data_IF_143769979403
#
_entry.id   IF_143769979403
#
_cell.length_a   1.000
_cell.length_b   1.000
_cell.length_c   1.000
_cell.angle_alpha   90.00
_cell.angle_beta   90.00
_cell.angle_gamma   90.00
#
_symmetry.space_group_name_H-M   'P 1'
#
loop_
_entity.id
_entity.type
_entity.pdbx_description
1 polymer ?
#
# COMPACT_ATOMS: atom_id res chain seq x y z
N UNK A 1 1.48 -35.27 37.32
CA UNK A 1 2.69 -35.09 36.89
C UNK A 1 3.03 -33.76 36.02
N UNK A 2 4.23 -32.73 36.64
CA UNK A 2 3.58 -31.17 36.16
C UNK A 2 4.66 -31.48 34.80
N UNK A 3 4.09 -31.07 33.25
CA UNK A 3 4.23 -30.67 32.45
C UNK A 3 5.11 -29.60 32.77
N UNK A 4 6.57 -29.70 33.29
CA UNK A 4 7.68 -28.23 33.17
C UNK A 4 7.78 -27.49 31.51
N UNK A 5 7.33 -27.15 30.75
CA UNK A 5 6.58 -26.42 29.74
C UNK A 5 8.51 -26.15 29.71
N UNK A 6 9.29 -25.71 28.44
CA UNK A 6 10.23 -25.40 28.51
C UNK A 6 10.65 -23.76 28.58
N UNK A 7 11.57 -23.33 29.20
CA UNK A 7 12.00 -21.95 29.65
C UNK A 7 12.21 -21.20 28.74
N UNK A 8 12.23 -21.50 27.42
CA UNK A 8 12.38 -20.66 26.12
C UNK A 8 10.73 -20.27 26.04
N UNK A 9 9.89 -21.37 25.81
CA UNK A 9 8.44 -20.99 25.71
C UNK A 9 8.01 -20.02 26.35
N UNK A 10 8.35 -20.35 28.15
CA UNK A 10 7.55 -19.32 29.10
C UNK A 10 8.60 -17.69 28.59
N UNK A 11 9.26 -17.96 28.14
CA UNK A 11 9.83 -16.34 27.87
C UNK A 11 9.11 -15.86 26.71
N UNK A 12 8.82 -16.75 25.95
CA UNK A 12 8.19 -16.04 24.54
C UNK A 12 6.32 -15.95 25.00
N UNK A 13 6.05 -16.79 25.71
CA UNK A 13 4.46 -16.68 26.34
C UNK A 13 4.64 -15.16 27.58
N UNK A 14 5.79 -15.34 27.71
CA UNK A 14 5.41 -13.60 28.83
C UNK A 14 5.36 -12.40 28.06
N UNK A 15 5.83 -12.54 26.31
CA UNK A 15 5.34 -11.16 25.54
C UNK A 15 4.01 -10.89 25.54
N UNK A 16 3.04 -12.24 25.44
CA UNK A 16 1.57 -12.14 25.44
C UNK A 16 1.08 -11.56 26.87
N UNK A 17 -0.04 -10.88 26.77
CA UNK A 17 -0.48 -10.16 28.04
C UNK A 17 -1.16 -11.20 28.56
N UNK A 18 -1.80 -11.69 29.75
CA UNK A 18 -2.07 -12.62 30.26
C UNK A 18 -3.50 -13.16 29.68
N UNK A 19 -4.11 -12.56 28.80
CA UNK A 19 -5.66 -12.50 28.30
C UNK A 19 -5.06 -12.79 27.08
N UNK A 20 -4.32 -12.80 26.14
CA UNK A 20 -3.63 -13.29 25.12
C UNK A 20 -3.48 -14.85 24.92
N UNK A 21 -2.34 -15.06 26.22
CA UNK A 21 -1.56 -16.55 26.30
C UNK A 21 -2.67 -17.35 25.84
N UNK A 22 -3.86 -17.50 26.34
CA UNK A 22 -4.41 -18.84 26.04
C UNK A 22 -4.75 -18.82 24.32
N UNK A 23 -4.84 -18.06 23.92
CA UNK A 23 -5.30 -18.06 22.61
C UNK A 23 -4.03 -18.63 21.63
N UNK A 24 -2.72 -17.68 22.21
CA UNK A 24 -1.26 -18.66 21.73
C UNK A 24 -1.75 -20.12 21.83
N UNK A 25 -1.43 -20.90 23.19
CA UNK A 25 -1.40 -21.91 23.48
C UNK A 25 -2.11 -23.13 22.97
N UNK A 26 -3.57 -22.34 22.70
CA UNK A 26 -4.82 -22.98 21.96
C UNK A 26 -4.70 -23.05 20.26
N UNK A 27 -4.21 -22.18 19.63
CA UNK A 27 -3.71 -22.41 18.36
C UNK A 27 -3.34 -24.21 17.71
N UNK A 28 -2.31 -24.84 17.89
CA UNK A 28 -2.05 -25.60 18.12
C UNK A 28 -3.36 -26.95 18.25
N UNK A 29 -4.30 -26.64 19.32
CA UNK A 29 -5.47 -27.76 19.38
C UNK A 29 -6.09 -26.88 18.26
N UNK A 30 -6.46 -25.81 17.84
CA UNK A 30 -7.54 -25.42 16.64
C UNK A 30 -6.89 -25.94 15.82
N UNK A 31 -5.75 -26.41 15.23
CA UNK A 31 -5.02 -26.87 13.98
C UNK A 31 -5.24 -28.39 13.96
N UNK A 32 -5.36 -29.04 14.58
CA UNK A 32 -5.35 -30.36 14.83
C UNK A 32 -7.41 -30.67 14.45
N UNK A 33 -8.21 -29.85 15.05
CA UNK A 33 -9.71 -29.99 14.77
C UNK A 33 -9.79 -30.66 15.79
N UNK A 34 -11.95 -30.78 15.80
CA UNK A 34 -12.36 -31.73 16.79
C UNK A 34 -12.17 -32.38 16.65
N UNK A 35 -11.52 -34.22 15.82
CA UNK A 35 -11.28 -35.59 15.19
C UNK A 35 -10.26 -36.10 16.08
N UNK A 36 -10.78 -36.12 17.63
CA UNK A 36 -10.70 -37.59 18.35
C UNK A 36 -9.24 -38.33 18.10
N UNK A 37 -8.26 -37.97 17.39
CA UNK A 37 -6.97 -37.91 17.46
C UNK A 37 -6.14 -37.00 18.65
N UNK A 38 -5.41 -37.20 19.55
CA UNK A 38 -5.18 -36.84 20.11
C UNK A 38 -3.65 -36.66 19.58
N UNK A 39 -3.11 -35.89 18.33
CA UNK A 39 -2.26 -35.76 17.17
C UNK A 39 -0.95 -35.31 18.76
N UNK A 40 0.55 -35.28 18.43
CA UNK A 40 1.68 -35.20 18.61
C UNK A 40 1.86 -33.99 18.36
N UNK A 41 1.54 -33.59 16.81
CA UNK A 41 2.76 -32.74 16.36
C UNK A 41 1.55 -32.09 14.97
N UNK A 42 1.50 -31.51 14.12
CA UNK A 42 0.99 -30.73 12.91
C UNK A 42 1.37 -30.78 11.84
N UNK A 43 1.13 -31.22 10.89
CA UNK A 43 1.16 -31.71 9.03
C UNK A 43 0.78 -30.56 8.54
N UNK A 44 1.87 -30.86 7.33
CA UNK A 44 2.06 -29.54 6.30
C UNK A 44 0.41 -29.05 5.41
N UNK A 45 -0.47 -30.73 5.75
CA UNK A 45 -1.54 -30.73 5.86
C UNK A 45 -2.53 -29.94 6.11
N UNK A 46 -2.28 -29.89 7.50
CA UNK A 46 -3.19 -29.33 8.50
C UNK A 46 -3.41 -27.57 8.46
N UNK A 47 -1.75 -26.99 8.09
CA UNK A 47 -1.47 -25.91 7.64
C UNK A 47 -2.46 -25.30 6.50
N UNK A 48 -2.06 -26.01 5.69
CA UNK A 48 -3.02 -25.68 4.42
C UNK A 48 -4.42 -26.00 3.60
N UNK A 49 -4.74 -26.38 5.15
CA UNK A 49 -6.16 -26.42 5.43
C UNK A 49 -6.48 -25.55 6.28
N UNK A 50 -5.75 -24.70 7.06
CA UNK A 50 -6.18 -23.27 7.99
C UNK A 50 -6.02 -22.00 6.86
N UNK A 51 -4.83 -21.79 6.04
CA UNK A 51 -4.26 -20.99 5.33
C UNK A 51 -5.11 -20.85 4.00
N UNK A 52 -6.15 -22.32 3.91
CA UNK A 52 -6.45 -22.06 2.66
C UNK A 52 -7.14 -20.58 1.69
N UNK A 53 -6.93 -20.75 0.33
CA UNK A 53 -7.37 -19.64 -0.29
C UNK A 53 -6.85 -18.17 0.60
N UNK A 54 -6.12 -18.04 1.54
CA UNK A 54 -5.93 -17.27 2.22
C UNK A 54 -3.50 -17.15 1.85
N UNK A 55 -3.13 -17.90 1.09
CA UNK A 55 -1.63 -17.95 0.96
C UNK A 55 -1.93 -18.98 -0.31
N UNK A 56 -0.25 -18.34 -1.14
CA UNK A 56 0.13 -19.16 -1.71
C UNK A 56 0.06 -20.68 -1.29
N UNK A 57 0.54 -21.80 -2.08
CA UNK A 57 0.93 -23.15 -1.50
C UNK A 57 2.29 -23.16 -1.57
N UNK A 58 2.81 -22.05 -2.12
CA UNK A 58 4.48 -21.96 -1.65
C UNK A 58 4.90 -21.96 -0.33
N UNK A 59 4.20 -20.71 -0.33
CA UNK A 59 4.28 -19.92 1.21
C UNK A 59 3.58 -20.27 2.51
N UNK A 60 2.89 -21.32 1.98
CA UNK A 60 2.55 -22.29 3.31
C UNK A 60 3.25 -23.56 3.54
N UNK A 61 4.27 -24.14 2.34
CA UNK A 61 5.27 -24.53 2.41
C UNK A 61 6.35 -23.96 3.25
N UNK A 62 6.66 -23.08 2.98
CA UNK A 62 7.69 -22.27 3.83
C UNK A 62 7.54 -21.89 5.20
N UNK A 63 6.38 -21.48 5.72
CA UNK A 63 6.00 -21.59 6.99
C UNK A 63 6.18 -23.18 7.78
N UNK A 64 5.76 -23.75 7.26
CA UNK A 64 5.72 -25.05 7.68
C UNK A 64 7.20 -25.52 7.93
N UNK A 65 7.76 -25.84 6.83
CA UNK A 65 9.28 -25.83 6.97
C UNK A 65 9.91 -24.93 8.42
N UNK A 66 9.69 -23.84 8.18
CA UNK A 66 10.49 -22.26 8.86
C UNK A 66 10.18 -23.10 10.65
N UNK A 67 8.71 -23.41 10.90
CA UNK A 67 8.23 -24.19 11.80
C UNK A 67 8.95 -25.35 12.08
N UNK A 68 9.06 -26.11 11.07
CA UNK A 68 9.68 -27.29 11.45
C UNK A 68 11.37 -27.53 12.24
N UNK A 69 12.28 -26.07 11.80
CA UNK A 69 13.41 -25.86 11.89
C UNK A 69 13.52 -25.15 13.07
N UNK A 70 12.68 -24.81 14.26
CA UNK A 70 12.73 -24.08 15.42
C UNK A 70 13.17 -25.58 16.38
N UNK A 71 14.76 -25.11 16.74
CA UNK A 71 14.82 -25.81 17.84
C UNK A 71 13.93 -25.28 19.68
N UNK A 72 13.18 -26.00 19.83
CA UNK A 72 12.73 -25.32 21.34
C UNK A 72 13.59 -25.49 22.59
N UNK A 73 14.80 -26.31 22.41
CA UNK A 73 15.75 -26.05 23.46
C UNK A 73 15.47 -27.45 24.41
N UNK A 74 16.17 -28.60 23.55
CA UNK A 74 15.62 -29.76 24.85
C UNK A 74 17.00 -29.21 26.04
N UNK A 75 17.07 -29.97 26.83
CA UNK A 75 18.36 -30.02 28.05
C UNK A 75 19.15 -31.25 27.41
N UNK A 76 20.35 -30.57 27.29
CA UNK A 76 21.74 -31.55 26.74
C UNK A 76 21.26 -32.95 27.43
N UNK A 77 21.82 -33.73 26.08
CA UNK A 77 21.80 -35.21 26.84
C UNK A 77 22.87 -35.40 27.40
N UNK A 78 22.71 -36.20 28.85
CA UNK A 78 23.84 -36.58 29.88
C UNK A 78 24.28 -37.65 28.62
N UNK A 79 25.76 -37.91 28.66
CA UNK A 79 26.35 -38.50 27.77
C UNK A 79 25.69 -39.87 27.56
N UNK A 80 25.32 -40.41 26.57
CA UNK A 80 25.12 -41.75 26.01
C UNK A 80 25.24 -41.67 24.30
N UNK A 81 26.28 -41.39 23.62
CA UNK A 81 26.12 -41.39 22.52
C UNK A 81 25.29 -42.49 21.65
N UNK A 82 24.13 -41.49 21.52
CA UNK A 82 23.77 -42.29 19.92
C UNK A 82 22.66 -40.90 19.01
N UNK A 83 23.50 -40.21 18.27
CA UNK A 83 23.18 -39.53 17.57
C UNK A 83 22.30 -39.79 16.41
N UNK A 84 21.37 -40.45 16.88
CA UNK A 84 19.92 -40.61 16.55
C UNK A 84 18.76 -39.34 16.05
N UNK A 85 18.90 -38.44 15.03
CA UNK A 85 18.25 -36.97 14.87
C UNK A 85 16.93 -37.96 14.68
N UNK A 86 15.87 -37.91 15.41
CA UNK A 86 14.62 -38.12 14.98
C UNK A 86 14.15 -36.94 13.96
N UNK A 87 14.16 -37.22 12.83
CA UNK A 87 13.32 -36.68 11.94
C UNK A 87 11.84 -36.59 12.14
N UNK A 88 11.75 -35.22 13.43
CA UNK A 88 10.49 -34.85 13.13
C UNK A 88 9.13 -35.05 12.75
N UNK A 89 8.32 -36.17 12.20
CA UNK A 89 7.42 -35.65 11.01
C UNK A 89 6.54 -34.43 11.17
N UNK A 90 6.85 -33.44 11.90
CA UNK A 90 5.56 -32.56 11.95
C UNK A 90 5.98 -31.40 13.11
N UNK A 91 4.86 -30.63 13.49
CA UNK A 91 5.32 -29.33 14.14
C UNK A 91 4.92 -29.54 15.28
N UNK A 92 5.71 -29.26 16.39
CA UNK A 92 5.90 -30.03 18.22
C UNK A 92 4.96 -28.37 18.60
N UNK A 93 4.44 -28.69 19.58
CA UNK A 93 3.49 -27.50 20.27
C UNK A 93 4.54 -26.24 21.21
N UNK A 94 5.61 -26.76 21.61
CA UNK A 94 6.85 -25.24 21.86
C UNK A 94 6.88 -24.77 20.16
N UNK A 95 7.45 -25.27 19.40
CA UNK A 95 7.99 -24.92 17.96
C UNK A 95 6.83 -23.68 17.26
N UNK A 96 5.24 -24.32 17.32
CA UNK A 96 4.50 -23.62 16.84
C UNK A 96 4.56 -22.54 18.21
N UNK A 97 4.43 -22.14 19.31
CA UNK A 97 4.58 -21.13 20.16
C UNK A 97 5.51 -19.95 20.21
N UNK A 98 6.73 -21.12 19.96
CA UNK A 98 8.32 -19.87 20.06
C UNK A 98 7.80 -19.15 18.32
N UNK A 99 7.52 -20.15 17.34
CA UNK A 99 7.44 -19.25 15.70
C UNK A 99 5.97 -18.20 15.87
N UNK A 100 4.99 -18.37 16.46
CA UNK A 100 4.04 -17.42 16.67
C UNK A 100 4.26 -16.17 17.90
N UNK A 101 4.94 -16.21 18.64
CA UNK A 101 5.54 -15.20 19.75
C UNK A 101 6.83 -14.31 18.55
N UNK A 102 8.11 -15.22 17.92
CA UNK A 102 9.13 -14.42 17.32
C UNK A 102 8.09 -13.75 16.16
N UNK A 103 7.08 -14.32 15.42
CA UNK A 103 6.77 -13.51 14.13
C UNK A 103 5.59 -12.39 14.47
N UNK A 104 4.89 -12.89 15.82
CA UNK A 104 3.89 -12.05 16.23
C UNK A 104 4.32 -10.10 16.85
N UNK A 105 5.01 -11.03 18.05
CA UNK A 105 6.10 -10.13 19.05
C UNK A 105 7.45 -10.29 19.29
N UNK A 106 8.63 -10.70 17.96
CA UNK A 106 9.52 -10.40 18.32
C UNK A 106 10.71 -9.34 17.80
N UNK A 107 11.77 -9.29 17.90
CA UNK A 107 12.55 -8.00 17.12
C UNK A 107 12.88 -8.72 15.76
N UNK A 108 13.87 -7.61 15.19
CA UNK A 108 14.37 -7.89 13.80
C UNK A 108 15.22 -9.55 13.62
N UNK A 109 16.21 -9.59 14.91
CA UNK A 109 16.93 -10.07 15.56
C UNK A 109 16.48 -11.74 15.13
N UNK A 110 15.09 -11.47 16.47
CA UNK A 110 14.39 -12.39 15.85
C UNK A 110 13.25 -13.14 14.90
N UNK A 111 13.43 -12.43 13.93
CA UNK A 111 12.69 -12.69 12.62
C UNK A 111 13.54 -12.82 11.64
N UNK A 112 14.92 -12.61 11.72
CA UNK A 112 15.48 -12.83 10.72
C UNK A 112 15.93 -14.36 10.77
N UNK A 113 16.29 -15.03 11.88
CA UNK A 113 16.54 -16.51 11.40
C UNK A 113 15.27 -17.21 10.85
N UNK A 114 13.93 -16.72 11.21
CA UNK A 114 12.57 -17.06 10.07
C UNK A 114 12.59 -16.79 9.02
N UNK A 115 13.38 -15.79 8.55
CA UNK A 115 13.58 -15.00 7.07
C UNK A 115 13.85 -16.01 6.13
N UNK A 116 15.35 -16.11 7.26
CA UNK A 116 16.20 -17.18 6.68
C UNK A 116 15.47 -18.66 6.25
N UNK A 117 15.05 -19.30 7.21
CA UNK A 117 14.48 -20.32 7.08
C UNK A 117 13.57 -20.71 5.83
N UNK A 118 12.69 -19.68 6.00
CA UNK A 118 11.33 -18.97 4.79
C UNK A 118 11.99 -19.29 3.82
N UNK A 119 12.85 -18.76 3.49
CA UNK A 119 13.86 -18.33 1.98
C UNK A 119 15.00 -19.43 1.56
N UNK A 120 14.77 -20.51 2.25
CA UNK A 120 15.65 -21.27 1.83
C UNK A 120 14.87 -22.84 1.43
N UNK A 121 15.25 -22.83 -0.48
CA UNK A 121 14.90 -23.88 -0.46
C UNK A 121 14.73 -25.92 -0.38
N UNK A 122 15.65 -25.72 0.73
CA UNK A 122 15.79 -27.18 0.45
C UNK A 122 15.72 -27.10 2.55
N UNK A 123 14.44 -28.53 3.10
CA UNK A 123 15.17 -28.92 4.47
C UNK A 123 16.60 -29.37 4.73
N UNK A 124 16.94 -27.95 5.11
CA UNK A 124 18.71 -27.95 5.73
C UNK A 124 19.01 -26.56 6.53
N UNK A 125 19.11 -26.37 7.17
CA UNK A 125 20.29 -25.34 8.29
C UNK A 125 20.99 -25.25 7.36
N UNK A 126 20.61 -23.82 6.08
CA UNK A 126 21.48 -23.11 5.60
C UNK A 126 21.49 -21.94 6.27
N UNK A 127 23.22 -21.15 6.18
CA UNK A 127 23.63 -20.04 7.06
C UNK A 127 23.53 -19.13 6.13
N UNK A 128 23.20 -19.24 5.07
CA UNK A 128 23.09 -18.01 4.15
C UNK A 128 22.21 -18.10 2.73
N UNK A 129 21.65 -17.33 2.52
CA UNK A 129 20.94 -17.08 1.17
C UNK A 129 21.00 -16.36 0.01
N UNK A 130 20.92 -15.95 -1.13
CA UNK A 130 20.98 -15.75 -2.10
C UNK A 130 20.00 -14.21 -1.96
N UNK A 131 20.04 -13.34 -2.62
CA UNK A 131 19.22 -11.87 -3.28
C UNK A 131 18.11 -12.62 -3.62
N UNK A 132 17.93 -13.61 -4.72
CA UNK A 132 16.78 -14.02 -5.63
C UNK A 132 15.68 -14.98 -4.11
N UNK A 133 16.55 -15.63 -3.71
CA UNK A 133 15.62 -16.37 -2.83
C UNK A 133 14.77 -16.01 -1.50
N UNK A 134 15.48 -14.32 -1.52
CA UNK A 134 15.29 -13.67 -0.51
C UNK A 134 13.55 -12.81 -1.58
N UNK A 135 14.09 -12.87 -2.92
CA UNK A 135 12.88 -12.07 -3.45
C UNK A 135 12.15 -13.05 -4.34
N UNK A 136 12.20 -14.47 -4.28
CA UNK A 136 11.19 -15.52 -3.95
C UNK A 136 10.00 -15.56 -2.79
N UNK A 137 10.75 -15.39 -1.46
CA UNK A 137 9.91 -15.38 -0.48
C UNK A 137 9.02 -14.41 -0.43
N UNK A 138 10.07 -13.02 -0.66
CA UNK A 138 8.99 -11.65 -0.52
C UNK A 138 7.79 -12.04 -1.35
N UNK A 139 7.99 -12.39 -3.04
CA UNK A 139 6.76 -12.76 -3.83
C UNK A 139 6.05 -13.50 -3.62
N UNK A 140 6.09 -14.75 -2.88
CA UNK A 140 5.25 -15.20 -1.66
C UNK A 140 4.23 -15.03 -1.06
N UNK A 141 5.30 -13.99 0.04
CA UNK A 141 4.70 -12.88 1.39
C UNK A 141 3.69 -12.44 1.15
N UNK A 142 4.00 -11.11 -0.09
CA UNK A 142 3.37 -9.68 -1.16
C UNK A 142 1.86 -10.69 -1.48
N UNK A 143 1.91 -12.11 -2.11
CA UNK A 143 0.92 -12.58 -2.65
C UNK A 143 0.42 -12.64 -1.89
N UNK A 144 0.64 -13.34 -0.57
CA UNK A 144 -0.36 -13.94 0.61
C UNK A 144 -0.91 -12.81 0.96
N UNK A 145 -0.26 -11.60 1.43
CA UNK A 145 -0.90 -10.47 1.79
C UNK A 145 -2.02 -9.81 0.99
N UNK A 146 -1.86 -9.77 0.05
CA UNK A 146 -2.96 -9.47 -0.89
C UNK A 146 -4.33 -10.53 -1.56
N UNK A 147 -3.86 -11.64 -1.26
CA UNK A 147 -4.68 -13.15 -0.91
C UNK A 147 -5.97 -12.96 0.28
N UNK A 148 -5.10 -12.19 1.42
CA UNK A 148 -6.01 -12.12 2.77
C UNK A 148 -6.66 -10.79 2.15
N UNK A 149 -6.49 -9.69 2.09
CA UNK A 149 -6.84 -8.35 1.77
C UNK A 149 -8.03 -8.93 0.28
N UNK A 150 -8.07 -9.75 -0.29
CA UNK A 150 -9.54 -9.81 -0.98
C UNK A 150 -10.17 -10.72 -0.05
N UNK A 151 -10.01 -11.55 0.37
CA UNK A 151 -10.67 -12.90 0.70
C UNK A 151 -11.68 -12.12 2.22
N UNK A 152 -10.41 -11.52 2.98
CA UNK A 152 -11.24 -10.48 4.03
C UNK A 152 -12.13 -9.76 3.76
N UNK A 153 -12.63 -9.02 2.27
CA UNK A 153 -12.59 -7.90 2.26
C UNK A 153 -12.46 -6.79 2.24
N UNK A 154 -10.68 -6.46 2.62
CA UNK A 154 -10.47 -5.73 3.07
C UNK A 154 -9.78 -4.15 2.53
N UNK A 155 -10.82 -4.64 0.90
CA UNK A 155 -10.37 -3.60 0.05
C UNK A 155 -10.53 -2.05 0.26
N UNK A 156 -11.58 -1.54 0.89
CA UNK A 156 -11.45 -0.62 1.08
C UNK A 156 -12.07 0.21 -0.07
N UNK A 157 -12.48 -0.36 -0.96
CA UNK A 157 -13.33 0.08 -2.07
C UNK A 157 -12.67 0.12 -3.41
N UNK A 158 -11.45 -0.31 -3.79
CA UNK A 158 -10.87 -0.99 -4.51
C UNK A 158 -11.35 -2.32 -4.88
N UNK A 159 -10.57 -2.32 -6.53
CA UNK A 159 -11.11 -3.13 -7.26
C UNK A 159 -10.01 -4.04 -8.20
N UNK A 160 -9.95 -5.52 -7.82
CA UNK A 160 -8.32 -6.05 -8.39
C UNK A 160 -9.10 -6.84 -9.43
N UNK A 161 -9.81 -6.94 -9.98
CA UNK A 161 -10.50 -6.95 -11.36
C UNK A 161 -10.64 -5.86 -12.47
N UNK A 162 -9.85 -4.80 -11.68
CA UNK A 162 -10.45 -3.06 -12.61
C UNK A 162 -9.26 -2.72 -12.51
N UNK A 163 -7.88 -3.00 -12.46
CA UNK A 163 -6.51 -2.27 -11.24
C UNK A 163 -5.68 -3.16 -12.41
N UNK A 164 -4.12 -2.69 -12.49
CA UNK A 164 -3.37 -3.20 -13.07
C UNK A 164 -3.21 -4.84 -12.83
N UNK A 165 -1.97 -5.10 -13.49
CA UNK A 165 -1.21 -6.75 -12.90
C UNK A 165 -0.93 -7.14 -11.46
N UNK A 166 -2.01 -7.77 -10.81
CA UNK A 166 -0.98 -7.72 -9.61
C UNK A 166 0.18 -8.69 -9.41
N UNK A 167 -0.05 -9.65 -10.52
CA UNK A 167 1.46 -10.78 -10.63
C UNK A 167 2.46 -9.76 -10.65
N UNK A 168 2.59 -8.60 -11.60
CA UNK A 168 3.46 -7.91 -12.21
C UNK A 168 3.88 -6.78 -10.68
N UNK A 169 3.01 -6.40 -9.98
CA UNK A 169 3.13 -5.98 -8.62
C UNK A 169 3.82 -6.32 -7.96
N UNK A 170 3.31 -7.55 -7.80
CA UNK A 170 4.11 -8.13 -6.10
C UNK A 170 5.78 -8.21 -6.79
N UNK A 171 5.83 -8.54 -8.08
CA UNK A 171 7.73 -8.75 -8.64
C UNK A 171 7.86 -7.09 -8.47
N UNK A 172 7.57 -6.42 -8.69
CA UNK A 172 7.89 -4.80 -8.64
C UNK A 172 8.46 -4.46 -7.01
N UNK A 173 7.27 -4.73 -6.20
CA UNK A 173 7.26 -4.17 -4.67
C UNK A 173 8.43 -5.60 -4.62
N UNK A 174 8.78 -6.92 -4.20
CA UNK A 174 9.77 -7.82 -3.86
C UNK A 174 11.00 -7.28 -4.33
N UNK A 175 11.27 -6.96 -5.15
CA UNK A 175 12.34 -6.12 -6.08
C UNK A 175 12.77 -4.57 -5.36
N UNK A 176 11.88 -4.04 -4.91
CA UNK A 176 11.71 -2.73 -4.76
C UNK A 176 12.72 -2.96 -2.85
N UNK A 177 11.47 -3.85 -2.15
CA UNK A 177 12.16 -3.62 -0.65
C UNK A 177 13.16 -5.10 -0.63
N UNK A 178 13.63 -5.87 -1.83
CA UNK A 178 15.20 -6.16 -1.74
C UNK A 178 16.38 -5.49 -2.09
N UNK A 179 15.65 -3.96 -3.00
CA UNK A 179 16.79 -3.40 -3.02
C UNK A 179 17.53 -2.71 -1.85
N UNK A 180 17.08 -2.71 -0.72
CA UNK A 180 17.52 -2.08 0.25
C UNK A 180 18.40 -2.96 1.33
N UNK A 181 18.55 -4.32 0.56
CA UNK A 181 19.61 -5.48 0.95
C UNK A 181 20.94 -5.46 0.89
N UNK A 182 21.80 -5.51 1.81
CA UNK A 182 23.22 -5.65 1.78
C UNK A 182 24.07 -7.14 2.07
N UNK A 183 24.22 -7.38 0.84
CA UNK A 183 24.74 -9.28 0.68
C UNK A 183 26.48 -8.84 0.59
N UNK A 184 26.95 -9.63 1.19
CA UNK A 184 28.01 -10.03 0.96
C UNK A 184 28.88 -9.89 -0.56
N UNK A 185 30.24 -9.70 -0.89
CA UNK A 185 30.60 -9.75 -1.89
C UNK A 185 30.00 -10.65 -2.75
N UNK A 186 29.71 -11.88 -2.32
CA UNK A 186 29.65 -13.14 -3.22
C UNK A 186 27.76 -13.15 -3.76
N UNK A 187 27.26 -11.77 -3.11
CA UNK A 187 25.79 -11.63 -3.41
C UNK A 187 24.92 -12.81 -2.28
N UNK A 188 25.62 -12.99 -1.33
CA UNK A 188 24.94 -13.83 -0.03
C UNK A 188 24.31 -13.05 1.27
N UNK A 189 23.62 -13.21 1.66
CA UNK A 189 23.09 -12.81 2.72
C UNK A 189 23.07 -13.73 3.90
N UNK A 190 23.97 -13.55 5.18
CA UNK A 190 23.32 -13.86 6.53
C UNK A 190 22.39 -13.80 7.33
N UNK A 191 22.51 -14.59 8.52
CA UNK A 191 21.26 -13.38 9.28
C UNK A 191 21.41 -12.49 10.45
N UNK A 192 22.68 -11.94 9.97
CA UNK A 192 23.07 -10.56 10.41
C UNK A 192 22.34 -9.59 9.27
N UNK A 193 23.00 -9.72 7.88
CA UNK A 193 22.51 -8.80 6.70
C UNK A 193 20.65 -9.28 6.57
N UNK A 194 20.27 -9.79 6.92
CA UNK A 194 18.45 -9.99 6.85
C UNK A 194 18.04 -9.74 8.43
N UNK A 195 18.38 -9.36 9.44
CA UNK A 195 18.32 -8.53 10.94
C UNK A 195 18.21 -7.01 10.64
N UNK A 196 19.20 -6.59 9.99
CA UNK A 196 19.58 -5.24 9.54
C UNK A 196 18.93 -4.68 8.33
N UNK A 197 18.67 -5.95 7.36
CA UNK A 197 17.33 -5.23 6.30
C UNK A 197 16.20 -5.54 6.94
N UNK A 198 15.58 -6.47 8.17
CA UNK A 198 14.76 -6.55 8.76
C UNK A 198 14.17 -5.14 9.45
N UNK A 199 15.17 -4.35 10.18
CA UNK A 199 15.05 -3.55 10.64
C UNK A 199 14.53 -1.76 10.18
N UNK A 200 15.18 -2.00 8.67
CA UNK A 200 15.18 -0.89 8.23
C UNK A 200 13.79 -1.03 7.26
N UNK A 201 13.41 -2.34 6.94
CA UNK A 201 12.36 -2.65 5.97
C UNK A 201 11.21 -3.10 7.10
N UNK A 202 10.55 -2.55 7.82
CA UNK A 202 9.69 -3.35 8.45
C UNK A 202 8.46 -3.72 8.06
N UNK A 203 8.27 -3.38 6.44
CA UNK A 203 7.23 -3.91 5.79
C UNK A 203 7.23 -5.70 5.84
N UNK A 204 8.46 -6.11 6.20
CA UNK A 204 8.39 -7.30 5.58
C UNK A 204 7.99 -8.13 7.18
N UNK A 205 7.82 -7.32 8.72
CA UNK A 205 7.61 -7.81 9.74
C UNK A 205 6.27 -7.59 9.72
N UNK A 206 5.29 -6.30 9.01
CA UNK A 206 3.92 -6.29 8.85
C UNK A 206 3.40 -7.36 8.27
N UNK A 207 3.85 -7.60 7.21
CA UNK A 207 3.67 -8.80 6.38
C UNK A 207 3.33 -10.29 6.63
N UNK A 208 4.09 -10.49 7.28
CA UNK A 208 4.53 -11.56 8.13
C UNK A 208 3.34 -11.66 9.36
N UNK A 209 3.67 -10.25 10.38
CA UNK A 209 2.44 -10.37 11.20
C UNK A 209 0.98 -10.61 10.75
N UNK A 210 0.72 -10.49 9.68
CA UNK A 210 -0.48 -9.99 9.05
C UNK A 210 -0.86 -11.59 8.60
N UNK A 211 0.14 -12.16 7.86
CA UNK A 211 0.19 -13.46 7.57
C UNK A 211 -0.11 -14.83 8.35
N UNK A 212 0.44 -14.49 9.67
CA UNK A 212 0.44 -15.44 10.33
C UNK A 212 -0.69 -15.25 11.28
N UNK A 213 -1.41 -14.19 11.65
CA UNK A 213 -2.37 -13.49 12.36
C UNK A 213 -4.09 -14.40 11.69
N UNK A 214 -3.80 -13.97 10.29
CA UNK A 214 -4.15 -14.42 9.26
C UNK A 214 -4.86 -15.45 9.30
N UNK A 215 -3.95 -16.36 8.52
CA UNK A 215 -4.06 -17.31 7.87
C UNK A 215 -3.82 -18.78 9.29
N UNK A 216 -3.54 -18.21 10.30
CA UNK A 216 -3.60 -19.26 11.69
C UNK A 216 -4.66 -18.96 12.36
N UNK A 217 -5.15 -17.57 12.10
CA UNK A 217 -7.13 -17.11 13.08
C UNK A 217 -6.16 -16.81 14.38
N UNK A 218 -5.31 -16.47 14.33
CA UNK A 218 -4.84 -15.75 15.98
C UNK A 218 -5.36 -14.33 15.99
N UNK A 219 -6.49 -14.02 16.44
CA UNK A 219 -6.70 -12.84 16.89
C UNK A 219 -6.67 -12.39 18.31
N UNK A 220 -5.39 -11.79 18.61
CA UNK A 220 -5.49 -10.92 19.67
C UNK A 220 -5.96 -9.60 20.23
N UNK A 221 -6.34 -9.87 21.40
CA UNK A 221 -7.12 -8.47 21.81
C UNK A 221 -6.68 -7.17 21.97
N UNK A 222 -6.42 -5.61 21.29
CA UNK A 222 -6.23 -4.86 21.33
C UNK A 222 -5.29 -3.95 20.50
N UNK A 223 -5.36 -5.38 19.13
CA UNK A 223 -4.45 -4.89 17.77
C UNK A 223 -5.80 -4.94 16.82
N UNK A 224 -6.21 -3.93 16.12
CA UNK A 224 -7.09 -3.82 15.08
C UNK A 224 -6.33 -4.14 13.57
N UNK A 225 -6.37 -5.04 12.80
CA UNK A 225 -5.39 -5.27 11.73
C UNK A 225 -5.08 -4.36 10.83
N UNK A 226 -3.80 -4.36 10.58
CA UNK A 226 -3.25 -3.20 9.99
C UNK A 226 -3.96 -2.75 8.62
N UNK A 227 -4.03 -1.41 8.16
CA UNK A 227 -4.72 -1.11 7.50
C UNK A 227 -3.56 -0.88 6.12
N UNK A 228 -3.51 -1.44 5.25
CA UNK A 228 -2.71 -1.32 4.02
C UNK A 228 -2.91 -0.96 2.78
N UNK A 229 -4.62 -0.34 2.77
CA UNK A 229 -5.04 0.18 1.35
C UNK A 229 -5.70 1.42 1.97
N UNK A 230 -5.43 2.72 1.30
CA UNK A 230 -6.16 4.03 1.50
C UNK A 230 -8.01 3.56 1.31
N UNK A 231 -8.88 4.31 1.77
CA UNK A 231 -10.17 4.40 1.56
C UNK A 231 -10.21 4.82 -0.43
N UNK A 232 -10.62 4.48 -0.97
CA UNK A 232 -10.88 4.41 -2.34
C UNK A 232 -12.30 4.73 -2.89
N UNK A 233 -12.48 6.33 -2.99
CA UNK A 233 -13.99 7.27 -2.73
C UNK A 233 -14.72 7.58 -4.41
N UNK A 234 -15.87 8.25 -4.80
CA UNK A 234 -16.12 8.56 -5.83
C UNK A 234 -15.65 8.00 -7.40
N UNK A 235 -15.67 6.97 -7.92
CA UNK A 235 -14.99 5.79 -8.65
C UNK A 235 -16.11 5.82 -9.72
N UNK A 236 -16.17 5.73 -11.07
CA UNK A 236 -16.86 4.92 -12.21
C UNK A 236 -16.22 3.64 -12.35
N UNK A 237 -16.21 2.95 -11.30
CA UNK A 237 -15.43 1.48 -11.82
C UNK A 237 -15.84 0.47 -13.05
N UNK A 238 -17.26 0.94 -13.42
CA UNK A 238 -17.95 0.34 -14.61
C UNK A 238 -17.02 0.48 -15.78
N UNK A 239 -16.51 1.78 -15.90
CA UNK A 239 -15.33 2.22 -16.89
C UNK A 239 -14.01 2.56 -16.69
N UNK A 240 -13.81 2.40 -15.37
CA UNK A 240 -12.28 2.82 -14.96
C UNK A 240 -11.35 1.20 -15.24
N UNK A 241 -10.48 1.78 -15.37
CA UNK A 241 -8.79 0.52 -15.56
C UNK A 241 -7.76 1.31 -14.91
N UNK A 242 -7.63 1.18 -13.85
CA UNK A 242 -6.72 1.70 -12.89
C UNK A 242 -5.36 1.17 -13.37
N UNK A 243 -4.30 1.94 -13.48
CA UNK A 243 -2.92 1.86 -13.96
C UNK A 243 -2.30 1.33 -12.56
N UNK A 244 -2.74 1.29 -11.21
CA UNK A 244 -1.94 0.71 -10.38
C UNK A 244 -2.78 -0.76 -10.18
N UNK A 245 -1.92 -1.20 -9.64
CA UNK A 245 -2.58 -2.95 -8.76
C UNK A 245 -2.29 -2.67 -7.18
N UNK A 246 -2.85 -3.51 -6.72
CA UNK A 246 -2.63 -4.06 -4.88
C UNK A 246 -1.38 -3.44 -4.59
N UNK A 247 -0.21 -4.42 -4.51
CA UNK A 247 1.28 -3.94 -4.37
C UNK A 247 1.90 -2.76 -4.63
N UNK A 248 1.41 -2.15 -5.67
CA UNK A 248 2.04 -1.02 -6.20
C UNK A 248 1.52 0.09 -5.35
N UNK A 249 0.20 0.31 -5.25
CA UNK A 249 -0.54 0.91 -3.75
C UNK A 249 -0.31 0.94 -2.82
N UNK A 250 -0.03 -0.41 -2.14
CA UNK A 250 0.42 -0.55 -0.55
C UNK A 250 1.95 0.32 -0.44
N UNK A 251 2.79 0.07 -1.64
CA UNK A 251 3.75 1.08 -2.01
C UNK A 251 3.67 2.33 -1.78
N UNK A 252 3.12 2.80 -2.77
CA UNK A 252 2.98 4.33 -2.80
C UNK A 252 1.96 5.19 -1.59
N UNK A 253 1.01 4.47 -1.45
CA UNK A 253 0.12 4.98 0.16
C UNK A 253 0.61 5.38 1.06
N UNK A 254 1.53 4.71 1.77
CA UNK A 254 2.56 4.96 2.86
C UNK A 254 3.43 6.34 2.77
N UNK A 255 3.98 6.73 1.63
CA UNK A 255 4.36 7.67 0.77
C UNK A 255 3.83 9.29 0.63
N UNK A 256 2.52 9.02 1.24
CA UNK A 256 1.95 9.89 1.03
C UNK A 256 1.33 10.57 2.71
N UNK A 257 1.72 12.34 2.84
CA UNK A 257 1.06 12.80 4.33
C UNK A 257 0.35 12.23 5.02
N UNK A 258 -1.15 11.75 4.40
CA UNK A 258 -1.89 11.36 5.39
C UNK A 258 -2.41 9.67 5.06
N UNK A 259 -1.03 9.25 4.47
CA UNK A 259 -0.83 7.70 4.43
C UNK A 259 -2.12 7.14 3.94
N UNK A 260 -2.76 6.37 4.74
CA UNK A 260 -4.29 5.82 4.51
C UNK A 260 -5.44 6.37 5.30
N UNK A 261 -5.40 7.14 5.89
CA UNK A 261 -6.56 8.43 6.63
C UNK A 261 -7.36 9.19 5.34
N UNK A 262 -6.94 9.55 4.62
CA UNK A 262 -7.26 10.14 3.05
C UNK A 262 -7.68 9.67 2.06
N UNK A 263 -8.82 9.87 1.42
CA UNK A 263 -9.82 8.47 0.79
C UNK A 263 -9.00 9.10 -0.85
N UNK A 264 -8.36 8.40 -1.26
CA UNK A 264 -8.25 8.77 -2.84
C UNK A 264 -9.52 8.70 -4.02
N UNK A 265 -9.75 9.94 -4.41
CA UNK A 265 -10.82 9.91 -5.70
C UNK A 265 -10.15 10.44 -7.09
N UNK A 266 -11.27 9.68 -8.03
CA UNK A 266 -10.58 9.91 -9.65
C UNK A 266 -10.88 11.75 -9.53
N UNK A 267 -10.14 12.05 -10.15
CA UNK A 267 -9.97 13.71 -10.68
C UNK A 267 -10.47 13.43 -11.57
N UNK A 268 -8.95 12.90 -12.75
CA UNK A 268 -9.29 12.52 -13.89
C UNK A 268 -8.67 11.23 -14.54
N UNK A 269 -8.86 11.42 -16.21
CA UNK A 269 -8.38 9.70 -16.49
C UNK A 269 -9.04 9.97 -17.98
N UNK A 270 -7.87 9.61 -18.78
CA UNK A 270 -7.87 10.11 -20.26
C UNK A 270 -9.22 8.87 -21.06
N UNK A 271 -9.29 7.85 -20.42
CA UNK A 271 -9.95 7.14 -20.63
C UNK A 271 -11.68 7.64 -20.55
N UNK A 272 -11.84 8.22 -19.50
CA UNK A 272 -13.33 8.58 -19.05
C UNK A 272 -13.35 9.94 -19.39
N UNK A 273 -12.43 10.77 -19.85
CA UNK A 273 -12.73 12.39 -19.86
C UNK A 273 -12.13 12.78 -21.70
N UNK A 274 -11.27 12.15 -21.62
CA UNK A 274 -10.66 12.18 -23.33
C UNK A 274 -9.53 13.18 -22.56
N UNK A 275 -8.76 13.13 -24.38
CA UNK A 275 -7.41 14.40 -24.08
C UNK A 275 -7.85 15.43 -24.28
N UNK A 276 -7.89 15.94 -23.38
CA UNK A 276 -8.43 17.24 -22.75
C UNK A 276 -7.19 18.15 -21.57
N UNK A 277 -6.42 18.62 -21.74
CA UNK A 277 -5.56 19.65 -21.13
C UNK A 277 -6.83 20.46 -20.08
N UNK A 278 -7.38 21.29 -20.55
CA UNK A 278 -8.29 22.13 -20.01
C UNK A 278 -9.30 21.71 -19.31
N UNK A 279 -9.75 20.42 -19.50
CA UNK A 279 -10.13 19.38 -18.78
C UNK A 279 -9.86 18.88 -17.72
N UNK A 280 -8.16 18.05 -18.15
CA UNK A 280 -7.33 17.94 -16.97
C UNK A 280 -7.83 18.82 -15.78
N UNK A 281 -7.07 20.02 -16.34
CA UNK A 281 -6.85 21.19 -15.50
C UNK A 281 -8.33 21.92 -14.49
N UNK A 282 -9.12 21.74 -15.09
CA UNK A 282 -10.47 21.84 -14.53
C UNK A 282 -11.00 20.99 -13.49
N UNK A 283 -10.55 19.86 -13.85
CA UNK A 283 -10.19 18.59 -12.78
C UNK A 283 -9.53 18.94 -11.86
N UNK A 284 -8.11 19.46 -12.11
CA UNK A 284 -7.13 19.69 -10.72
C UNK A 284 -7.37 20.97 -9.55
N UNK A 285 -8.55 21.74 -10.40
CA UNK A 285 -8.23 22.82 -9.48
C UNK A 285 -8.85 22.93 -8.25
N UNK A 286 -8.75 23.63 -7.26
CA UNK A 286 -9.60 23.07 -6.25
C UNK A 286 -9.93 21.52 -5.12
N UNK A 287 -8.64 20.68 -5.41
CA UNK A 287 -8.43 19.34 -5.24
C UNK A 287 -7.71 18.85 -3.98
N UNK A 288 -7.14 19.97 -3.49
CA UNK A 288 -5.70 19.75 -2.41
C UNK A 288 -4.74 18.87 -3.33
N UNK A 289 -4.04 18.16 -2.37
CA UNK A 289 -2.88 17.09 -2.67
C UNK A 289 -3.79 16.47 -3.82
N UNK A 290 -2.73 16.09 -5.04
CA UNK A 290 -2.50 14.70 -5.84
C UNK A 290 -1.80 14.22 -6.60
N UNK A 291 -1.73 12.90 -6.57
CA UNK A 291 -0.89 11.66 -7.32
C UNK A 291 -1.26 11.69 -8.64
N UNK A 292 -0.16 12.23 -9.66
CA UNK A 292 -0.23 11.98 -11.29
C UNK A 292 0.07 10.75 -11.61
N UNK A 293 -0.59 9.89 -12.63
CA UNK A 293 -0.21 9.10 -12.84
C UNK A 293 -0.18 8.82 -14.36
N UNK A 294 1.29 8.43 -14.88
CA UNK A 294 0.95 8.23 -16.17
C UNK A 294 1.87 7.13 -17.36
N UNK A 295 1.17 6.99 -18.25
CA UNK A 295 1.97 5.34 -19.27
C UNK A 295 2.31 6.20 -20.42
N UNK A 296 3.83 5.89 -20.60
CA UNK A 296 4.25 6.33 -22.09
C UNK A 296 3.39 4.97 -23.16
N UNK A 297 3.58 5.15 -24.38
CA UNK A 297 3.43 4.10 -25.57
C UNK A 297 4.62 3.32 -25.56
N UNK A 298 5.49 3.11 -24.73
CA UNK A 298 6.60 2.41 -24.43
C UNK A 298 6.42 1.43 -23.37
N UNK A 299 5.33 1.68 -22.47
CA UNK A 299 4.70 1.22 -21.20
C UNK A 299 5.41 1.06 -19.75
N UNK A 300 5.89 2.83 -20.01
CA UNK A 300 6.57 2.96 -18.52
C UNK A 300 5.40 3.40 -17.61
N UNK A 301 5.39 3.27 -16.84
CA UNK A 301 4.49 3.31 -15.33
C UNK A 301 5.41 4.42 -14.47
N UNK A 302 5.05 6.10 -14.75
CA UNK A 302 5.35 6.74 -13.99
C UNK A 302 4.98 8.26 -13.37
N UNK A 303 5.11 8.78 -12.64
CA UNK A 303 4.55 10.29 -11.99
C UNK A 303 5.06 11.20 -10.84
N UNK A 304 3.90 12.04 -10.03
CA UNK A 304 4.73 12.79 -9.46
C UNK A 304 3.44 12.79 -8.43
N UNK A 305 3.54 13.38 -7.08
CA UNK A 305 2.64 13.71 -6.07
C UNK A 305 2.81 15.15 -5.85
N UNK A 306 1.57 15.96 -5.94
CA UNK A 306 1.67 17.38 -5.74
C UNK A 306 0.91 17.79 -4.55
N UNK A 307 2.09 18.25 -3.61
CA UNK A 307 1.44 18.41 -2.05
C UNK A 307 0.60 19.63 -2.24
N UNK A 308 -0.04 20.30 -3.20
CA UNK A 308 -0.91 21.31 -3.02
C UNK A 308 -2.19 21.31 -4.11
N UNK A 309 -3.28 22.31 -3.93
CA UNK A 309 -3.50 22.80 -5.06
C UNK A 309 -3.03 23.33 -5.83
N UNK A 310 -3.47 22.32 -7.24
CA UNK A 310 -2.95 23.37 -8.72
C UNK A 310 -3.60 24.67 -8.45
N UNK A 311 -2.76 25.84 -9.23
CA UNK A 311 -2.87 27.14 -9.15
C UNK A 311 -2.27 27.23 -10.78
N UNK A 312 -2.79 27.85 -11.75
CA UNK A 312 -2.85 28.32 -13.04
C UNK A 312 -1.84 29.33 -12.79
N UNK A 313 -0.57 29.27 -12.70
CA UNK A 313 -0.09 30.60 -12.97
C UNK A 313 1.60 30.50 -13.16
N UNK A 314 2.14 31.13 -14.01
CA UNK A 314 3.41 31.02 -14.54
C UNK A 314 4.93 30.77 -13.63
N UNK A 315 4.43 31.18 -12.18
CA UNK A 315 5.56 31.08 -11.21
C UNK A 315 5.61 29.29 -10.50
N UNK A 316 6.61 28.44 -10.29
CA UNK A 316 6.39 27.31 -9.21
C UNK A 316 5.97 27.60 -8.20
N UNK A 317 5.16 26.54 -7.75
CA UNK A 317 4.22 26.67 -6.62
C UNK A 317 4.56 25.12 -5.49
N UNK A 318 3.83 24.72 -5.00
CA UNK A 318 4.31 23.41 -3.76
C UNK A 318 5.26 23.50 -2.78
N UNK A 319 5.30 22.47 -1.78
CA UNK A 319 6.51 22.84 -1.37
C UNK A 319 7.68 21.29 -1.72
N UNK A 320 8.30 21.14 -0.37
CA UNK A 320 9.49 19.69 -0.14
C UNK A 320 8.39 18.56 0.08
N UNK A 321 7.33 18.27 0.43
CA UNK A 321 6.69 17.15 -0.02
C UNK A 321 6.45 16.56 -1.35
N UNK A 322 6.39 17.41 -1.93
CA UNK A 322 6.09 16.83 -3.22
C UNK A 322 7.49 15.22 -4.01
N UNK A 323 7.31 14.85 -4.82
CA UNK A 323 8.15 13.92 -5.41
C UNK A 323 7.79 13.38 -6.07
N UNK A 324 8.61 12.77 -7.12
CA UNK A 324 8.24 11.95 -8.28
C UNK A 324 8.58 10.79 -7.77
N UNK A 325 7.86 9.76 -8.76
CA UNK A 325 8.17 8.26 -8.73
C UNK A 325 7.92 7.46 -10.17
N UNK A 326 8.60 6.13 -9.81
CA UNK A 326 8.34 5.60 -11.13
C UNK A 326 7.23 3.96 -10.60
N UNK A 327 6.33 3.75 -11.15
CA UNK A 327 6.03 2.31 -11.32
C UNK A 327 6.48 0.94 -11.60
N UNK A 328 6.79 1.67 -13.45
CA UNK A 328 7.24 0.21 -14.18
C UNK A 328 8.13 1.17 -15.17
N UNK A 329 9.43 0.66 -15.51
CA UNK A 329 9.94 -0.68 -14.62
C UNK A 329 10.47 -1.51 -13.64
N UNK A 330 10.92 0.08 -13.03
CA UNK A 330 11.19 -0.04 -11.34
C UNK A 330 10.05 0.38 -10.67
N UNK A 331 10.06 0.28 -9.03
CA UNK A 331 9.11 1.21 -8.33
C UNK A 331 10.04 1.39 -7.99
N UNK A 332 10.11 2.72 -7.70
CA UNK A 332 10.74 3.91 -6.77
C UNK A 332 10.22 5.45 -5.90
N UNK A 333 10.59 6.05 -5.27
CA UNK A 333 10.20 7.43 -5.10
C UNK A 333 11.53 8.28 -5.40
N UNK A 334 11.28 9.23 -5.12
CA UNK A 334 12.64 10.29 -5.77
C UNK A 334 11.78 11.79 -5.09
N UNK A 335 12.45 11.74 -3.45
CA UNK A 335 12.04 13.30 -3.06
C UNK A 335 12.81 14.25 -3.30
N UNK A 336 12.53 15.42 -2.73
CA UNK A 336 13.21 16.91 -2.76
C UNK A 336 14.36 16.80 -2.09
N UNK A 337 15.41 17.21 -3.13
CA UNK A 337 17.01 17.21 -3.20
C UNK A 337 17.82 18.50 -2.29
N UNK A 338 16.69 19.52 -1.86
CA UNK A 338 16.44 20.39 -0.89
C UNK A 338 17.61 21.71 -2.33
N UNK A 339 18.02 21.56 -3.67
CA UNK A 339 18.32 22.29 -3.94
C UNK A 339 17.78 23.37 -4.75
N UNK A 340 16.48 23.23 -5.22
CA UNK A 340 15.70 24.39 -5.40
C UNK A 340 14.16 24.34 -4.75
N UNK A 341 13.60 25.49 -5.08
CA UNK A 341 12.15 25.18 -4.64
C UNK A 341 11.12 25.05 -5.64
N UNK A 342 11.60 24.31 -7.21
CA UNK A 342 10.67 24.07 -8.56
C UNK A 342 9.51 22.84 -8.32
N UNK A 343 9.22 22.72 -7.36
CA UNK A 343 8.60 21.45 -7.16
C UNK A 343 7.23 21.33 -8.52
N UNK A 344 6.58 22.14 -8.33
CA UNK A 344 5.61 21.90 -9.35
C UNK A 344 4.76 22.98 -10.50
N UNK A 345 4.88 22.95 -11.45
CA UNK A 345 4.37 24.16 -12.25
C UNK A 345 3.30 23.89 -13.23
N UNK A 346 2.24 24.71 -13.37
CA UNK A 346 1.04 24.44 -14.23
C UNK A 346 0.48 26.21 -14.45
N UNK A 347 0.57 26.06 -15.85
CA UNK A 347 0.44 27.24 -16.76
C UNK A 347 -0.23 27.42 -17.90
N UNK A 348 -1.30 28.20 -18.54
CA UNK A 348 -2.17 28.31 -19.50
C UNK A 348 -2.21 29.50 -19.92
N UNK A 349 -2.65 29.56 -21.04
CA UNK A 349 -2.73 30.80 -21.67
C UNK A 349 -1.79 31.63 -22.01
N UNK A 350 -0.84 31.85 -21.89
CA UNK A 350 0.47 32.18 -21.93
C UNK A 350 1.10 32.58 -22.92
N UNK A 351 2.02 33.56 -23.20
CA UNK A 351 2.57 33.73 -24.69
C UNK A 351 4.07 33.61 -24.50
N UNK A 352 4.57 33.44 -23.64
CA UNK A 352 6.11 34.37 -23.18
C UNK A 352 6.55 33.00 -22.38
N UNK A 353 5.77 32.22 -21.59
CA UNK A 353 5.89 31.33 -20.59
C UNK A 353 4.97 30.04 -21.24
N UNK A 354 6.18 28.79 -20.63
CA UNK A 354 5.37 27.48 -21.04
C UNK A 354 3.91 27.07 -20.82
N UNK A 355 3.32 26.02 -21.85
CA UNK A 355 1.72 26.30 -21.00
C UNK A 355 1.64 24.31 -20.99
N UNK A 356 1.86 24.33 -19.49
CA UNK A 356 1.78 23.06 -19.65
C UNK A 356 1.88 22.34 -18.30
N UNK A 357 1.61 21.58 -17.63
CA UNK A 357 2.21 21.29 -16.46
C UNK A 357 3.57 20.35 -16.16
N UNK A 358 4.60 20.88 -15.22
CA UNK A 358 5.72 20.44 -15.11
C UNK A 358 5.70 19.96 -13.37
N UNK A 359 6.76 19.36 -13.22
CA UNK A 359 7.17 18.51 -11.99
C UNK A 359 8.80 19.23 -11.94
N UNK A 360 9.69 19.61 -11.06
CA UNK A 360 11.18 19.10 -11.13
C UNK A 360 12.03 20.03 -11.90
N UNK A 361 12.97 20.40 -11.74
CA UNK A 361 14.18 21.15 -12.89
C UNK A 361 13.73 22.61 -12.92
N UNK A 362 13.64 22.93 -13.96
CA UNK A 362 13.59 24.18 -14.74
C UNK A 362 12.84 24.01 -16.29
N UNK A 363 12.42 25.56 -16.52
CA UNK A 363 11.75 25.77 -18.04
C UNK A 363 12.42 24.94 -19.32
N UNK A 364 11.70 23.89 -19.57
CA UNK A 364 12.41 23.18 -20.71
C UNK A 364 13.35 22.28 -20.49
N UNK A 365 13.66 21.81 -19.24
CA UNK A 365 14.13 20.67 -18.58
C UNK A 365 13.78 20.02 -17.39
N UNK A 366 12.06 19.91 -17.65
CA UNK A 366 11.60 19.35 -16.21
C UNK A 366 11.88 17.63 -15.77
N UNK A 367 11.84 17.16 -14.78
CA UNK A 367 11.47 15.98 -14.10
C UNK A 367 10.53 15.46 -14.69
N UNK A 368 9.48 16.08 -14.76
CA UNK A 368 8.17 15.52 -15.52
C UNK A 368 7.64 16.49 -16.35
N UNK A 369 7.29 16.42 -17.53
CA UNK A 369 6.40 17.61 -17.85
C UNK A 369 5.26 17.06 -19.06
N UNK A 370 4.63 17.50 -18.87
CA UNK A 370 2.96 17.24 -20.01
C UNK A 370 2.39 18.76 -20.30
N UNK A 371 2.68 18.49 -21.85
CA UNK A 371 2.51 20.12 -22.55
C UNK A 371 0.95 19.85 -22.87
N UNK A 372 0.76 21.53 -22.84
CA UNK A 372 -0.62 21.47 -22.94
C UNK A 372 -1.42 21.26 -24.45
N UNK A 373 -0.88 20.95 -25.57
CA UNK A 373 -1.39 20.31 -25.99
C UNK A 373 -2.07 18.49 -25.73
N UNK A 374 -1.57 18.33 -24.82
CA UNK A 374 -2.03 16.96 -24.40
C UNK A 374 -1.44 16.35 -25.27
N UNK A 375 -0.79 14.54 -24.82
CA UNK A 375 -0.82 13.39 -25.73
C UNK A 375 0.95 13.75 -25.71
N UNK A 376 1.43 14.98 -25.43
CA UNK A 376 2.80 14.62 -25.42
C UNK A 376 3.61 15.56 -24.07
N UNK A 377 5.01 14.82 -23.69
CA UNK A 377 5.61 15.51 -22.76
C UNK A 377 7.16 15.01 -23.01
N UNK A 378 7.66 15.21 -21.34
CA UNK A 378 9.43 14.89 -21.43
C UNK A 378 9.59 14.69 -20.19
N UNK A 379 10.62 13.94 -19.75
CA UNK A 379 11.47 13.88 -18.59
C UNK A 379 12.82 13.84 -19.02
N UNK A 380 13.10 15.18 -18.73
CA UNK A 380 14.50 15.68 -19.04
C UNK A 380 15.48 15.74 -17.81
N UNK A 381 15.82 14.92 -17.17
CA UNK A 381 16.74 14.70 -16.40
C UNK A 381 18.62 14.58 -16.55
N UNK A 382 18.82 15.17 -17.40
CA UNK A 382 20.38 14.57 -17.62
C UNK A 382 21.25 15.52 -16.46
N UNK A 383 21.90 14.64 -15.89
CA UNK A 383 22.18 13.28 -15.78
C UNK A 383 20.91 12.96 -14.47
N UNK A 384 20.72 13.47 -13.61
CA UNK A 384 19.47 13.91 -12.58
C UNK A 384 18.17 15.25 -12.78
N UNK A 385 17.46 15.33 -12.09
CA UNK A 385 16.68 16.40 -12.36
C UNK A 385 17.35 16.96 -10.54
N UNK A 386 17.77 18.17 -10.95
CA UNK A 386 18.06 19.27 -9.83
C UNK A 386 17.07 19.08 -9.07
N UNK A 387 15.78 19.10 -8.75
CA UNK A 387 14.72 19.18 -7.59
C UNK A 387 14.70 17.90 -6.96
N UNK A 388 14.51 16.86 -7.51
CA UNK A 388 14.22 15.46 -7.38
C UNK A 388 15.04 14.54 -7.05
N UNK A 389 16.52 14.89 -7.68
CA UNK A 389 17.35 13.15 -7.74
C UNK A 389 17.29 12.54 -8.89
N UNK A 390 15.86 12.67 -9.14
CA UNK A 390 15.02 11.10 -10.05
C UNK A 390 16.49 11.57 -11.47
N UNK A 391 16.51 9.97 -12.38
CA UNK A 391 16.68 10.18 -13.50
C UNK A 391 15.42 10.01 -14.34
N UNK A 392 15.71 9.72 -15.78
CA UNK A 392 14.61 9.66 -16.68
C UNK A 392 13.74 9.07 -15.84
N UNK A 393 12.12 9.09 -16.43
CA UNK A 393 11.36 8.41 -14.87
C UNK A 393 10.64 7.74 -16.79
N UNK A 394 10.29 8.05 -17.67
CA UNK A 394 9.88 7.66 -19.24
C UNK A 394 10.48 7.02 -20.04
N UNK A 395 10.32 5.92 -21.02
CA UNK A 395 10.99 5.14 -22.01
C UNK A 395 12.05 5.83 -22.68
N UNK A 396 11.67 7.08 -23.20
CA UNK A 396 12.46 7.99 -23.85
C UNK A 396 12.52 9.84 -23.39
N UNK A 397 13.53 10.33 -23.57
CA UNK A 397 13.78 11.69 -22.66
C UNK A 397 12.21 12.53 -23.09
N UNK A 398 11.78 12.49 -24.20
CA UNK A 398 10.40 13.19 -25.14
C UNK A 398 9.43 12.23 -25.15
N UNK A 399 8.12 11.91 -24.55
CA UNK A 399 7.22 10.43 -24.51
C UNK A 399 6.02 10.86 -25.26
N UNK A 400 5.18 10.07 -25.55
CA UNK A 400 3.92 10.27 -26.30
C UNK A 400 3.40 9.48 -25.09
N UNK A 401 1.94 10.11 -24.56
CA UNK A 401 1.16 9.67 -23.68
C UNK A 401 0.26 8.29 -24.22
N UNK A 402 0.18 7.30 -23.58
CA UNK A 402 -0.78 6.49 -23.44
C UNK A 402 -1.66 6.63 -22.69
N UNK A 403 -1.76 6.84 -21.41
CA UNK A 403 -2.86 6.96 -20.40
C UNK A 403 -2.31 7.35 -19.64
N UNK A 404 -3.34 8.32 -18.58
CA UNK A 404 -2.91 9.03 -17.48
C UNK A 404 -4.22 9.73 -16.69
N UNK A 405 -3.88 9.44 -15.69
CA UNK A 405 -4.64 9.28 -14.25
C UNK A 405 -4.13 10.33 -13.15
N UNK A 406 -5.34 10.65 -12.64
CA UNK A 406 -5.31 12.01 -11.51
C UNK A 406 -5.85 11.68 -10.24
N UNK A 407 -5.24 11.54 -9.02
CA UNK A 407 -6.17 10.77 -8.01
C UNK A 407 -6.02 11.99 -6.99
N UNK A 408 -7.01 12.70 -6.28
CA UNK A 408 -6.88 13.43 -5.24
C UNK A 408 -6.54 12.37 -4.01
N UNK A 409 -5.50 13.00 -3.16
CA UNK A 409 -5.31 11.95 -2.03
C UNK A 409 -5.10 13.02 -1.04
N UNK A 410 -5.69 14.34 -0.59
CA UNK A 410 -5.81 14.26 0.53
C UNK A 410 -7.22 14.85 1.02
N UNK A 411 -7.27 14.93 2.38
CA UNK A 411 -8.67 15.56 2.90
C UNK A 411 -9.63 15.78 2.09
N UNK A 412 -10.71 15.95 1.60
CA UNK A 412 -11.79 16.83 0.84
C UNK A 412 -11.79 18.48 1.92
N UNK A 413 -11.53 19.24 0.62
CA UNK A 413 -12.07 20.56 1.42
C UNK A 413 -13.17 20.37 1.76
N UNK A 414 -13.38 20.86 3.34
CA UNK A 414 -14.66 21.02 3.89
C UNK A 414 -15.43 22.25 3.23
N UNK A 415 -16.80 21.74 2.78
CA UNK A 415 -17.92 22.49 2.17
C UNK A 415 -18.03 23.57 2.91
N UNK A 416 -17.55 24.91 1.87
CA UNK A 416 -17.30 26.16 2.64
C UNK A 416 -18.57 26.47 3.46
N UNK A 417 -18.74 26.58 4.41
CA UNK A 417 -19.70 26.80 5.08
C UNK A 417 -20.49 28.42 4.33
N UNK A 418 -21.30 28.26 3.45
CA UNK A 418 -21.46 29.58 2.49
C UNK A 418 -22.34 28.77 1.20
N UNK A 419 -21.40 27.84 0.44
CA UNK A 419 -22.64 27.29 -0.62
C UNK A 419 -23.21 25.78 -0.62
N UNK A 420 -23.60 25.56 0.63
CA UNK A 420 -24.66 24.26 0.32
C UNK A 420 -25.69 24.96 2.11
N UNK A 421 -26.13 26.10 1.90
CA UNK A 421 -27.13 26.87 2.37
C UNK A 421 -28.16 27.75 1.84
N UNK A 422 -28.05 27.89 0.25
CA UNK A 422 -28.80 28.61 -0.65
C UNK A 422 -29.65 27.44 -0.96
N UNK A 423 -31.10 26.95 -0.24
CA UNK A 423 -32.02 26.50 -0.88
C UNK A 423 -32.45 27.75 -1.79
N UNK A 424 -33.05 26.83 -3.15
CA UNK A 424 -33.23 27.86 -4.20
C UNK A 424 -34.00 29.28 -3.90
N UNK A 425 -33.43 30.16 -3.13
CA UNK A 425 -34.07 31.16 -2.79
C UNK A 425 -35.08 31.35 -4.15
N UNK A 426 -36.68 31.92 -4.48
CA UNK A 426 -37.26 31.99 -5.42
C UNK A 426 -36.54 33.72 -5.56
N UNK A 427 -37.00 33.90 -7.33
CA UNK A 427 -36.45 34.98 -7.92
C UNK A 427 -37.27 36.01 -7.63
N UNK A 428 -38.55 35.58 -7.33
CA UNK A 428 -39.20 36.33 -6.06
C UNK A 428 -38.98 36.81 -4.76
N UNK A 429 -38.45 35.59 -4.12
CA UNK A 429 -37.34 36.73 -2.70
C UNK A 429 -35.95 37.53 -2.73
N UNK A 430 -35.81 37.70 -3.81
CA UNK A 430 -35.06 38.77 -4.09
C UNK A 430 -35.76 40.62 -4.45
N UNK A 431 -36.83 40.76 -5.27
CA UNK A 431 -37.16 41.81 -5.73
C UNK A 431 -38.96 42.10 -4.79
N UNK A 432 -39.59 42.81 -3.39
CA UNK A 432 -40.31 42.74 -2.81
C UNK A 432 -41.47 44.01 -3.80
N UNK A 433 -40.85 44.53 -4.25
CA UNK A 433 -41.59 45.74 -5.58
C UNK A 433 -41.81 44.80 -6.35
N UNK A 434 -41.47 43.47 -7.28
CA UNK A 434 -42.20 43.25 -8.35
C UNK A 434 -42.81 42.16 -7.87
N UNK A 435 -43.23 41.38 -6.37
CA UNK A 435 -43.90 40.94 -5.86
C UNK A 435 -45.43 41.69 -5.77
N UNK A 436 -45.36 42.58 -5.28
CA UNK A 436 -46.56 43.86 -5.32
C UNK A 436 -47.00 44.23 -6.53
N UNK A 437 -46.01 44.55 -7.30
CA UNK A 437 -46.34 44.80 -9.02
C UNK A 437 -47.12 43.74 -9.16
N UNK A 438 -46.95 41.90 -8.91
CA UNK A 438 -47.68 40.83 -9.88
C UNK A 438 -49.19 40.89 -9.19
N UNK A 439 -49.17 41.08 -7.69
CA UNK A 439 -50.16 40.92 -6.75
C UNK A 439 -51.77 41.69 -7.52
N UNK A 440 -51.07 43.26 -7.52
CA UNK A 440 -51.81 44.31 -8.56
C UNK A 440 -52.20 44.26 -9.75
N UNK A 441 -51.59 43.27 -10.41
CA UNK A 441 -51.95 42.60 -11.88
C UNK A 441 -53.13 41.65 -11.44
N UNK A 442 -52.97 40.73 -10.78
CA UNK A 442 -54.05 39.59 -10.56
C UNK A 442 -53.47 38.40 -10.71
N UNK A 443 -52.50 38.40 -11.16
CA UNK A 443 -51.95 37.00 -11.53
C UNK A 443 -51.32 35.89 -10.08
N UNK A 444 -52.30 34.88 -9.93
CA UNK A 444 -52.06 33.76 -8.83
C UNK A 444 -50.62 33.00 -9.01
N UNK A 445 -50.03 33.24 -7.91
CA UNK A 445 -48.71 32.25 -7.27
C UNK A 445 -49.14 30.87 -7.05
N UNK A 446 -48.28 30.09 -8.59
CA UNK A 446 -48.79 28.73 -8.07
C UNK A 446 -47.99 27.45 -7.21
N UNK A 447 -46.17 28.35 -6.48
CA UNK A 447 -45.81 28.17 -6.16
C UNK A 447 -46.12 27.37 -3.99
N UNK A 448 -46.91 28.51 -3.58
CA UNK A 448 -47.06 28.01 -2.51
C UNK A 448 -46.85 26.51 -1.73
N UNK A 449 -47.43 25.65 -2.59
CA UNK A 449 -48.28 24.30 -2.19
C UNK A 449 -46.88 23.48 -1.96
N UNK A 450 -46.00 23.74 -1.80
CA UNK A 450 -44.71 22.43 -2.15
C UNK A 450 -43.47 22.93 -1.31
N UNK A 451 -43.52 23.82 0.04
CA UNK A 451 -42.85 23.94 1.50
C UNK A 451 -42.97 23.11 1.87
N UNK A 452 -41.55 22.58 2.39
CA UNK A 452 -41.81 21.41 3.55
C UNK A 452 -41.42 22.34 4.87
N UNK A 453 -41.95 22.55 6.18
CA UNK A 453 -42.03 23.70 7.09
C UNK A 453 -40.60 23.45 7.48
N UNK A 454 -40.09 24.90 8.05
CA UNK A 454 -38.86 24.47 8.58
C UNK A 454 -38.71 24.21 10.20
N UNK A 455 -37.69 23.69 10.98
CA UNK A 455 -38.09 23.56 11.87
C UNK A 455 -37.69 24.57 12.80
N UNK A 456 -38.21 25.30 13.58
CA UNK A 456 -37.45 26.57 14.06
C UNK A 456 -36.76 26.07 15.65
N UNK A 457 -35.46 26.53 15.48
CA UNK A 457 -34.90 26.36 16.94
C UNK A 457 -34.53 28.06 17.47
N UNK A 458 -35.02 27.75 18.51
CA UNK A 458 -34.99 29.25 19.50
C UNK A 458 -33.44 30.04 19.31
#
# INVERSE_FOLDING_TARGET
MGNTESVVVQKRLARFRPEERPVIEGVFDRLQGSGGSSGKTLTLQMLQSSMNSLAPDSMVKRVYQCMCSIDPGHAAPGASGKTSAPAASGVGREQLVIFLADTLRGTAEERSPLVMAMSTPAAGVATTVTCEQVAEFLQDLISAVVQILVQRGRLQGWQPDRMGDGFLGVKLLAEQMCSELKPSDQGLCDVSCLEDWIFRVSQVSLYLEMLVAEGLNVSLSGRPAPTLLPPCREKPWKDLKCLLDLPTLMFLAPQLPDSYSAPWRLVFSTRLHGESFTRMVAGLIKRGPTLLLLKDTKGHVFGGFASHTWEVKPQFQGNSRCFLFTVFPTLRVYTATGYNQHFMYLNQNQQTMPNGLGMGGQHGYFGLWLDCDFGRGHSRARPKCTTYGSPQLSGEEDFTLDFMEVWAVGKPPEPEEGEEGGGKRSVLDMDPEAQAIMEMTGKTLHSQGLREPEEDQE
#
